data_IF_446753955811
#
_entry.id   IF_446753955811
#
_cell.length_a   1.000
_cell.length_b   1.000
_cell.length_c   1.000
_cell.angle_alpha   90.00
_cell.angle_beta   90.00
_cell.angle_gamma   90.00
#
_symmetry.space_group_name_H-M   'P 1'
#
loop_
_entity.id
_entity.type
_entity.pdbx_description
1 polymer ?
#
# COMPACT_ATOMS: atom_id res chain seq x y z
N UNK A 1 -2.72 8.81 -12.95
CA UNK A 1 -1.45 8.20 -12.55
C UNK A 1 -1.46 6.68 -11.61
N UNK A 2 -1.13 5.97 -12.18
CA UNK A 2 -0.98 4.57 -11.74
C UNK A 2 0.32 4.22 -11.34
N UNK A 3 0.92 4.25 -12.44
CA UNK A 3 2.61 3.87 -11.70
C UNK A 3 3.20 4.54 -10.64
N UNK A 4 3.13 5.55 -10.21
CA UNK A 4 3.78 5.95 -8.87
C UNK A 4 2.66 5.77 -7.52
N UNK A 5 1.62 5.30 -7.48
CA UNK A 5 0.95 4.52 -6.85
C UNK A 5 1.06 3.54 -6.36
N UNK A 6 1.52 2.24 -7.61
CA UNK A 6 2.39 1.20 -7.85
C UNK A 6 3.74 0.38 -6.91
N UNK A 7 4.20 1.76 -7.52
CA UNK A 7 5.97 1.88 -6.94
C UNK A 7 5.56 2.45 -5.67
N UNK A 8 4.92 2.99 -4.80
CA UNK A 8 4.63 3.52 -3.40
C UNK A 8 4.16 1.79 -2.81
N UNK A 9 2.99 1.36 -3.48
CA UNK A 9 2.19 0.61 -2.88
C UNK A 9 3.81 -1.19 -2.81
N UNK A 10 4.72 -1.02 -3.93
CA UNK A 10 5.72 -2.46 -3.94
C UNK A 10 6.75 -1.53 -2.58
N UNK A 11 7.48 -0.39 -2.39
CA UNK A 11 7.69 -0.12 -1.61
C UNK A 11 7.07 -0.54 0.50
N UNK A 12 6.12 -0.01 -0.04
CA UNK A 12 5.45 -0.49 1.62
C UNK A 12 5.29 -1.92 1.66
N UNK A 13 4.72 -2.85 0.88
CA UNK A 13 4.99 -4.08 0.97
C UNK A 13 6.45 -5.12 1.27
N UNK A 14 7.29 -4.15 0.64
CA UNK A 14 8.75 -4.99 1.06
C UNK A 14 9.22 -4.38 2.05
N UNK A 15 8.60 -3.23 2.80
CA UNK A 15 9.19 -2.68 4.06
C UNK A 15 10.08 -1.54 4.12
N UNK A 16 10.20 -0.68 2.44
CA UNK A 16 11.50 -0.35 2.77
C UNK A 16 11.16 1.29 3.02
N UNK A 17 12.49 1.93 3.45
CA UNK A 17 12.25 3.36 3.76
C UNK A 17 11.27 4.52 2.57
N UNK A 18 10.66 5.24 2.78
CA UNK A 18 10.11 6.15 1.69
C UNK A 18 10.85 6.08 0.81
N UNK A 19 12.44 6.93 1.20
CA UNK A 19 13.32 7.78 1.07
C UNK A 19 13.59 7.45 -0.55
N UNK A 20 13.67 5.76 -0.71
CA UNK A 20 13.68 4.52 -1.30
C UNK A 20 13.57 4.97 -2.95
N UNK A 21 12.33 5.84 -3.38
CA UNK A 21 11.62 6.46 -4.25
C UNK A 21 12.59 7.62 -5.07
N UNK A 22 13.22 8.12 -3.99
CA UNK A 22 14.55 9.16 -4.87
C UNK A 22 15.84 8.89 -4.73
N UNK A 23 16.44 8.17 -3.52
CA UNK A 23 17.56 7.36 -3.77
C UNK A 23 18.00 6.46 -4.38
N UNK A 24 17.26 5.66 -4.96
CA UNK A 24 17.35 4.77 -5.91
C UNK A 24 16.55 4.30 -6.94
N UNK A 25 15.25 4.68 -7.13
CA UNK A 25 14.30 4.05 -8.07
C UNK A 25 13.86 5.07 -8.90
N UNK A 26 14.07 6.49 -9.09
CA UNK A 26 14.22 7.74 -10.15
C UNK A 26 15.47 7.35 -10.06
N UNK A 27 16.94 7.51 -9.72
CA UNK A 27 17.95 7.39 -10.55
C UNK A 27 17.98 6.10 -11.74
N UNK A 28 17.61 5.11 -11.08
CA UNK A 28 17.25 3.40 -11.95
C UNK A 28 16.47 3.98 -13.46
N UNK A 29 15.24 4.80 -13.18
CA UNK A 29 14.48 4.80 -13.87
C UNK A 29 15.29 5.56 -15.14
N UNK A 30 15.54 6.69 -14.21
CA UNK A 30 16.74 7.74 -15.22
C UNK A 30 17.54 7.05 -16.47
N UNK A 31 18.68 5.85 -15.51
CA UNK A 31 19.11 5.00 -16.35
C UNK A 31 19.03 4.58 -17.64
N UNK A 32 17.63 4.08 -16.97
CA UNK A 32 16.97 2.97 -18.11
C UNK A 32 16.88 4.32 -19.66
N UNK A 33 16.02 4.73 -18.89
CA UNK A 33 15.52 6.10 -20.43
C UNK A 33 16.84 6.32 -20.58
N UNK A 34 17.82 6.32 -20.71
CA UNK A 34 19.17 7.96 -20.66
C UNK A 34 19.65 6.71 -21.87
N UNK A 35 19.80 5.24 -21.60
CA UNK A 35 20.96 4.22 -21.83
C UNK A 35 20.27 2.95 -22.87
N UNK A 36 18.53 2.63 -22.56
CA UNK A 36 17.92 2.00 -22.96
C UNK A 36 17.50 2.27 -23.93
N UNK A 37 16.78 3.41 -24.25
CA UNK A 37 15.73 4.70 -24.91
C UNK A 37 15.90 5.18 -25.45
N UNK A 38 17.78 5.57 -25.28
CA UNK A 38 18.56 7.01 -25.58
C UNK A 38 17.17 8.23 -25.72
N UNK A 39 16.69 8.40 -24.70
CA UNK A 39 15.75 9.83 -24.31
C UNK A 39 16.26 10.32 -23.17
N UNK A 40 15.50 11.90 -23.35
CA UNK A 40 16.00 12.61 -21.94
C UNK A 40 14.87 12.16 -21.00
N UNK A 41 15.81 12.14 -19.55
CA UNK A 41 14.76 11.43 -19.15
C UNK A 41 13.78 12.55 -17.93
N UNK A 42 14.56 13.74 -18.15
CA UNK A 42 13.93 14.70 -16.82
C UNK A 42 12.64 15.01 -17.27
N UNK A 43 12.23 15.48 -18.56
CA UNK A 43 10.35 15.61 -18.29
C UNK A 43 9.43 14.40 -17.97
N UNK A 44 9.95 13.32 -18.21
CA UNK A 44 9.69 11.83 -17.85
C UNK A 44 9.55 11.63 -16.04
N UNK A 45 10.94 11.81 -15.50
CA UNK A 45 10.72 11.48 -13.98
C UNK A 45 10.41 12.52 -13.84
N UNK A 46 9.97 14.40 -13.94
CA UNK A 46 9.15 14.87 -13.61
C UNK A 46 7.48 14.64 -13.26
N UNK A 47 6.84 14.02 -14.13
CA UNK A 47 6.02 12.83 -14.32
C UNK A 47 5.32 11.66 -13.47
N UNK A 48 6.39 11.36 -12.60
CA UNK A 48 6.81 10.17 -11.69
C UNK A 48 6.45 10.94 -10.21
N UNK A 49 6.11 11.21 -9.75
CA UNK A 49 5.91 12.11 -8.11
C UNK A 49 6.06 10.89 -7.32
N UNK A 50 7.69 10.73 -6.77
CA UNK A 50 8.33 9.36 -5.98
C UNK A 50 9.22 9.72 -4.65
N UNK A 51 9.26 11.42 -4.30
CA UNK A 51 9.42 12.04 -3.31
C UNK A 51 9.35 11.24 -2.09
N UNK A 52 10.02 11.68 -1.13
CA UNK A 52 10.05 11.01 0.27
C UNK A 52 8.38 10.93 0.77
N UNK A 53 8.07 12.34 0.64
CA UNK A 53 6.51 12.55 0.73
C UNK A 53 5.49 12.33 0.21
N UNK A 54 5.79 12.35 -0.66
CA UNK A 54 4.50 11.44 -1.96
C UNK A 54 4.41 10.52 -1.49
N UNK A 55 5.41 9.16 -1.59
CA UNK A 55 5.38 8.04 -1.13
C UNK A 55 4.81 7.89 0.24
N UNK A 56 5.25 8.76 1.25
CA UNK A 56 4.68 8.05 2.38
C UNK A 56 3.40 8.41 2.98
N UNK A 57 3.02 9.88 1.81
CA UNK A 57 1.32 10.19 1.83
C UNK A 57 0.22 8.85 0.93
N UNK A 58 1.17 8.34 -0.02
CA UNK A 58 0.51 7.19 -1.27
C UNK A 58 -0.16 6.19 0.19
N UNK A 59 0.96 5.98 0.62
CA UNK A 59 0.99 4.34 1.76
C UNK A 59 0.37 4.93 2.98
N UNK A 60 -0.44 6.16 3.22
CA UNK A 60 -0.90 6.70 4.16
C UNK A 60 -2.60 6.46 4.03
N UNK A 61 -2.93 6.80 2.69
CA UNK A 61 -3.93 6.72 2.21
C UNK A 61 -4.22 5.45 1.88
N UNK A 62 -3.50 4.45 0.96
CA UNK A 62 -3.85 3.40 1.10
C UNK A 62 -4.40 2.27 2.07
N UNK A 63 -3.11 2.82 3.28
CA UNK A 63 -3.38 1.98 4.60
C UNK A 63 -4.84 2.89 5.22
N UNK A 64 -5.52 3.92 5.06
CA UNK A 64 -6.63 4.29 5.67
C UNK A 64 -7.61 3.92 4.58
N UNK A 65 -7.23 3.73 3.50
CA UNK A 65 -8.65 2.63 2.17
C UNK A 65 -8.53 1.35 3.07
N UNK A 66 -7.95 0.92 3.42
CA UNK A 66 -7.71 -1.14 3.95
C UNK A 66 -8.56 -0.91 5.30
N UNK A 67 -8.23 0.28 6.63
CA UNK A 67 -8.47 0.71 7.09
C UNK A 67 -10.52 0.77 7.25
N UNK A 68 -10.78 1.75 6.47
CA UNK A 68 -11.86 2.12 6.39
C UNK A 68 -12.69 0.97 5.56
N UNK A 69 -12.19 0.16 4.32
CA UNK A 69 -12.94 -1.16 4.28
C UNK A 69 -12.93 -2.13 5.69
N UNK A 70 -11.61 -2.38 6.33
CA UNK A 70 -12.06 -3.34 7.76
C UNK A 70 -13.49 -2.74 8.27
N UNK A 71 -13.42 -1.74 8.90
CA UNK A 71 -14.13 -0.88 9.78
C UNK A 71 -15.63 -1.09 8.76
N UNK A 72 -15.84 -0.56 7.49
CA UNK A 72 -16.90 -0.94 7.45
C UNK A 72 -17.30 -2.96 7.57
N UNK A 73 -16.62 -3.91 7.18
CA UNK A 73 -16.41 -5.38 7.09
C UNK A 73 -16.72 -5.43 9.55
N UNK A 74 -16.25 -4.80 9.73
CA UNK A 74 -16.39 -5.18 11.23
C UNK A 74 -17.58 -4.86 12.05
N UNK A 75 -18.00 -3.65 10.77
CA UNK A 75 -19.68 -3.24 11.62
C UNK A 75 -20.63 -3.85 11.01
N UNK A 76 -20.39 -4.46 9.81
CA UNK A 76 -21.37 -5.26 9.52
C UNK A 76 -21.50 -6.86 9.61
N UNK A 77 -20.36 -7.58 10.11
CA UNK A 77 -20.45 -8.97 10.42
C UNK A 77 -20.15 -9.07 11.94
N UNK A 78 -20.38 -10.24 12.78
CA UNK A 78 -20.21 -11.30 13.57
C UNK A 78 -19.04 -10.73 13.74
N UNK A 79 -18.42 -10.47 14.55
CA UNK A 79 -17.10 -11.02 15.05
C UNK A 79 -16.64 -10.98 16.29
N UNK A 80 -15.33 -12.13 16.77
CA UNK A 80 -15.38 -11.96 18.15
C UNK A 80 -13.88 -11.21 18.73
N UNK A 81 -14.12 -10.34 19.65
CA UNK A 81 -13.30 -9.53 20.30
C UNK A 81 -11.76 -10.54 21.33
N UNK A 82 -10.61 -10.28 21.06
CA UNK A 82 -9.90 -11.10 21.79
C UNK A 82 -9.05 -9.56 22.71
N UNK A 83 -8.65 -9.35 23.84
CA UNK A 83 -7.49 -8.73 24.46
C UNK A 83 -6.50 -9.46 25.28
N UNK A 84 -4.99 -8.93 24.94
CA UNK A 84 -4.18 -9.33 25.38
C UNK A 84 -3.25 -8.22 25.89
N UNK A 85 -2.71 -8.04 27.23
CA UNK A 85 -2.41 -7.44 28.11
C UNK A 85 -0.92 -7.85 28.35
N UNK A 86 0.36 -7.54 27.88
CA UNK A 86 1.88 -7.96 28.30
C UNK A 86 2.47 -6.53 28.57
N UNK A 87 3.42 -6.98 29.83
CA UNK A 87 4.60 -6.12 30.22
C UNK A 87 5.87 -6.42 29.31
N UNK A 88 5.96 -4.99 29.18
CA UNK A 88 7.40 -5.30 28.10
C UNK A 88 8.65 -4.75 29.19
N UNK A 89 9.85 -4.67 29.32
CA UNK A 89 10.68 -4.32 30.09
C UNK A 89 10.77 -2.70 30.11
N UNK A 90 10.77 -2.28 31.36
CA UNK A 90 10.15 -0.87 32.04
C UNK A 90 9.15 -0.51 32.34
N UNK A 91 8.37 -1.64 32.58
CA UNK A 91 7.35 -1.46 33.66
C UNK A 91 6.04 -0.98 32.36
N UNK A 92 6.30 -0.75 31.15
CA UNK A 92 5.36 -0.69 30.04
C UNK A 92 4.26 -1.50 30.01
N UNK A 93 3.24 -1.14 29.79
CA UNK A 93 2.12 -2.47 29.52
C UNK A 93 1.60 -2.12 28.10
N UNK A 94 1.50 -3.00 27.34
CA UNK A 94 1.38 -3.21 26.27
C UNK A 94 0.03 -3.74 26.16
N UNK A 95 -1.23 -3.50 25.35
CA UNK A 95 -2.48 -3.84 25.14
C UNK A 95 -3.07 -3.95 23.60
N UNK A 96 -2.94 -5.32 23.78
CA UNK A 96 -3.13 -5.71 22.39
C UNK A 96 -4.37 -6.77 21.83
N UNK A 97 -5.19 -5.85 21.01
CA UNK A 97 -6.73 -6.58 20.67
C UNK A 97 -7.00 -7.48 19.15
N UNK A 98 -7.16 -8.10 18.94
CA UNK A 98 -7.50 -9.16 18.24
C UNK A 98 -8.98 -9.06 17.79
N UNK A 99 -9.36 -8.99 16.46
CA UNK A 99 -11.08 -9.00 16.10
C UNK A 99 -11.05 -10.03 15.25
N UNK A 100 -11.54 -11.23 15.11
CA UNK A 100 -12.05 -12.50 14.10
C UNK A 100 -13.16 -12.11 13.15
N UNK A 101 -13.28 -12.25 12.38
CA UNK A 101 -14.65 -12.29 11.86
C UNK A 101 -14.57 -12.86 10.60
N UNK A 102 -15.49 -13.82 9.99
CA UNK A 102 -15.92 -14.33 8.91
C UNK A 102 -16.29 -13.61 8.09
N UNK A 103 -15.80 -13.94 6.26
CA UNK A 103 -16.10 -12.94 5.40
C UNK A 103 -16.55 -13.86 4.57
N UNK A 104 -18.10 -13.90 4.16
CA UNK A 104 -18.62 -14.53 3.47
C UNK A 104 -18.52 -13.58 1.81
N UNK A 105 -17.86 -14.34 1.30
CA UNK A 105 -17.12 -13.62 -0.28
C UNK A 105 -19.14 -13.97 -1.02
N UNK A 106 -19.41 -12.69 -1.25
CA UNK A 106 -20.38 -12.36 -2.19
C UNK A 106 -19.49 -13.17 -3.78
N UNK A 107 -20.12 -14.02 -4.41
CA UNK A 107 -19.80 -14.03 -6.03
C UNK A 107 -19.85 -12.81 -6.31
N UNK A 108 -19.41 -12.09 -6.75
CA UNK A 108 -19.35 -11.02 -8.02
C UNK A 108 -19.34 -11.80 -9.49
N UNK A 109 -20.36 -12.36 -9.87
CA UNK A 109 -20.99 -13.07 -11.34
C UNK A 109 -20.21 -12.12 -12.19
N UNK A 110 -19.34 -12.43 -12.76
CA UNK A 110 -18.50 -11.76 -13.88
C UNK A 110 -19.61 -12.65 -14.84
N UNK A 111 -20.54 -11.48 -15.65
CA UNK A 111 -21.40 -12.17 -16.52
C UNK A 111 -20.09 -12.14 -17.76
N UNK A 112 -19.76 -13.31 -18.29
CA UNK A 112 -19.25 -13.86 -19.79
C UNK A 112 -20.65 -13.36 -20.87
N UNK A 113 -20.60 -12.81 -21.51
CA UNK A 113 -20.73 -12.22 -22.59
C UNK A 113 -20.39 -13.52 -23.58
N UNK A 114 -21.00 -14.49 -23.98
CA UNK A 114 -20.82 -15.75 -25.38
C UNK A 114 -20.56 -14.32 -26.43
N UNK A 115 -19.47 -14.39 -26.92
CA UNK A 115 -19.73 -13.54 -28.81
C UNK A 115 -20.14 -14.90 -29.39
N UNK A 116 -21.37 -14.71 -30.13
CA UNK A 116 -21.78 -14.90 -31.39
C UNK A 116 -21.03 -14.07 -32.19
#
# INVERSE_FOLDING_TARGET
MLAPYNISNLIAKDGKPYSIGETLILPAISEVISTVMNQNAAEILRSIPLSTDTVARRIDEMANDVKTQLIHIVQTTEFSLQLDESTLCDNEALLLGYARFTKTEQHQKSFYLPNH
#
